data_IF_292372784196
#
_entry.id   IF_292372784196
#
_cell.length_a   1.000
_cell.length_b   1.000
_cell.length_c   1.000
_cell.angle_alpha   90.00
_cell.angle_beta   90.00
_cell.angle_gamma   90.00
#
_symmetry.space_group_name_H-M   'P 1'
#
loop_
_entity.id
_entity.type
_entity.pdbx_description
1 polymer ?
#
# COMPACT_ATOMS: atom_id res chain seq x y z
N UNK A 1 9.31 -36.76 -22.64
CA UNK A 1 10.71 -36.05 -22.56
C UNK A 1 9.75 -34.74 -23.06
N UNK A 2 9.61 -33.72 -22.97
CA UNK A 2 9.41 -32.23 -22.77
C UNK A 2 10.32 -31.30 -22.10
N UNK A 3 11.39 -30.69 -23.54
CA UNK A 3 12.36 -29.79 -23.55
C UNK A 3 11.95 -28.78 -22.59
N UNK A 4 13.03 -28.37 -21.07
CA UNK A 4 13.29 -27.29 -20.33
C UNK A 4 13.54 -26.43 -21.72
N UNK A 5 12.97 -24.92 -21.94
CA UNK A 5 13.59 -24.24 -22.30
C UNK A 5 14.49 -23.22 -21.90
N UNK A 6 15.65 -22.90 -22.06
CA UNK A 6 16.76 -22.40 -21.36
C UNK A 6 16.32 -20.87 -21.15
N UNK A 7 16.88 -21.17 -19.38
CA UNK A 7 17.60 -19.74 -18.65
C UNK A 7 18.59 -19.17 -19.19
N UNK A 8 19.00 -17.72 -19.62
CA UNK A 8 19.69 -17.06 -20.12
C UNK A 8 20.93 -17.64 -18.94
N UNK A 9 22.07 -17.59 -19.12
CA UNK A 9 23.48 -17.67 -18.81
C UNK A 9 24.18 -16.23 -18.30
N UNK A 10 24.09 -16.14 -16.43
CA UNK A 10 24.57 -15.26 -15.65
C UNK A 10 23.84 -14.62 -14.69
N UNK A 11 22.18 -14.64 -14.08
CA UNK A 11 21.73 -13.80 -13.19
C UNK A 11 21.47 -15.01 -12.29
N UNK A 12 22.68 -14.38 -11.60
CA UNK A 12 22.91 -14.72 -9.87
C UNK A 12 21.52 -14.59 -9.30
N UNK A 13 20.88 -15.87 -9.13
CA UNK A 13 19.44 -15.90 -8.73
C UNK A 13 19.06 -15.75 -7.20
N UNK A 14 20.80 -15.61 -6.54
CA UNK A 14 20.69 -15.20 -4.86
C UNK A 14 20.75 -14.03 -4.57
N UNK A 15 20.29 -13.04 -5.36
CA UNK A 15 20.84 -11.56 -5.01
C UNK A 15 19.48 -10.50 -5.27
N UNK A 16 18.68 -10.72 -5.92
CA UNK A 16 17.41 -10.11 -5.95
C UNK A 16 16.41 -10.66 -4.97
N UNK A 17 16.41 -9.40 -4.48
CA UNK A 17 14.67 -9.48 -3.75
C UNK A 17 14.67 -8.22 -2.45
N UNK A 18 14.23 -7.31 -2.29
CA UNK A 18 13.32 -6.73 -1.81
C UNK A 18 12.59 -6.04 -2.31
N UNK A 19 11.30 -6.65 -3.18
CA UNK A 19 9.85 -6.02 -3.48
C UNK A 19 9.21 -5.38 -2.00
N UNK A 20 9.83 -4.12 -1.71
CA UNK A 20 9.50 -4.14 -0.30
C UNK A 20 8.15 -3.93 0.32
N UNK A 21 7.75 -5.36 1.09
CA UNK A 21 6.34 -5.22 1.31
C UNK A 21 6.27 -3.70 2.58
N UNK A 22 6.40 -2.81 2.31
CA UNK A 22 6.22 -1.27 2.81
C UNK A 22 5.56 -0.25 2.10
N UNK A 23 5.26 -0.82 1.15
CA UNK A 23 4.19 -0.33 0.39
C UNK A 23 2.39 -0.28 0.29
N UNK A 24 2.19 -1.81 1.12
CA UNK A 24 0.98 -2.15 2.04
C UNK A 24 0.74 -2.23 3.09
N UNK A 25 2.30 -2.15 3.69
CA UNK A 25 2.10 -1.60 5.68
C UNK A 25 1.42 -0.47 5.78
N UNK A 26 0.26 -0.35 6.10
CA UNK A 26 -1.03 1.17 6.04
C UNK A 26 -0.08 1.27 7.40
N UNK A 27 1.43 1.90 7.45
CA UNK A 27 1.49 3.41 7.73
C UNK A 27 0.50 4.49 7.47
N UNK A 28 -0.47 5.15 8.35
CA UNK A 28 -0.91 6.53 7.45
C UNK A 28 0.09 7.51 6.89
N UNK A 29 -0.18 6.95 5.98
CA UNK A 29 0.31 8.39 4.71
C UNK A 29 -0.11 10.02 5.70
N UNK A 30 1.32 10.29 6.18
CA UNK A 30 0.73 11.72 6.12
C UNK A 30 0.57 12.40 4.99
N UNK A 31 -0.52 13.26 5.75
CA UNK A 31 -1.67 14.18 4.48
C UNK A 31 -1.24 14.48 2.99
N UNK A 32 0.04 14.62 2.88
CA UNK A 32 0.60 14.79 1.52
C UNK A 32 0.79 14.22 0.05
N UNK A 33 0.08 12.56 0.57
CA UNK A 33 0.42 12.13 -0.50
C UNK A 33 -0.61 11.05 -1.01
N UNK A 34 -1.90 12.02 -1.46
CA UNK A 34 -2.66 11.51 -2.19
C UNK A 34 -2.25 11.56 -3.66
N UNK A 35 -2.46 10.24 -4.35
CA UNK A 35 -1.82 10.70 -5.59
C UNK A 35 -1.88 11.20 -7.27
N UNK A 36 -1.72 11.63 -7.96
CA UNK A 36 -2.10 12.42 -8.61
C UNK A 36 -3.27 12.39 -9.55
N UNK A 37 -4.27 11.96 -9.20
CA UNK A 37 -5.47 12.44 -9.71
C UNK A 37 -5.39 14.14 -9.19
N UNK A 38 -5.20 14.93 -10.40
CA UNK A 38 -6.21 15.98 -9.55
C UNK A 38 -7.16 16.01 -9.27
N UNK A 39 -7.05 16.03 -7.43
CA UNK A 39 -7.94 16.34 -6.55
C UNK A 39 -8.93 17.59 -7.00
N UNK A 40 -10.30 17.07 -7.26
CA UNK A 40 -10.74 17.93 -7.68
C UNK A 40 -10.72 19.42 -6.89
N UNK A 41 -10.59 20.63 -7.42
CA UNK A 41 -10.24 21.83 -6.62
C UNK A 41 -10.81 22.35 -5.48
N UNK A 42 -11.84 22.21 -5.18
CA UNK A 42 -12.83 22.15 -3.84
C UNK A 42 -12.32 21.09 -2.68
N UNK A 43 -11.91 20.17 -3.28
CA UNK A 43 -11.23 18.47 -2.37
C UNK A 43 -9.54 19.28 -1.79
N UNK A 44 -8.89 20.06 -2.49
CA UNK A 44 -8.02 20.95 -1.97
C UNK A 44 -7.95 21.55 -1.35
N UNK A 45 -8.59 22.32 -1.55
CA UNK A 45 -9.13 23.44 -0.98
C UNK A 45 -9.39 23.29 0.47
N UNK A 46 -9.73 21.62 0.55
CA UNK A 46 -10.54 21.27 1.82
C UNK A 46 -9.32 20.90 2.62
N UNK A 47 -8.16 19.67 2.01
CA UNK A 47 -7.02 19.98 2.29
C UNK A 47 -6.16 20.72 2.87
N UNK A 48 -5.88 21.85 1.98
CA UNK A 48 -5.10 23.22 2.60
C UNK A 48 -5.76 23.65 3.52
N UNK A 49 -6.99 23.77 3.58
CA UNK A 49 -7.34 24.60 4.91
C UNK A 49 -7.50 23.75 6.40
N UNK A 50 -7.33 22.28 6.14
CA UNK A 50 -7.16 21.50 7.14
C UNK A 50 -5.57 21.89 8.18
N UNK A 51 -4.96 21.57 7.01
CA UNK A 51 -3.18 21.88 7.34
C UNK A 51 -2.98 23.22 7.95
N UNK A 52 -4.18 24.29 7.68
CA UNK A 52 -4.02 25.76 7.98
C UNK A 52 -4.96 25.79 9.67
N UNK A 53 -4.97 24.88 9.55
CA UNK A 53 -5.97 24.61 11.06
C UNK A 53 -7.05 25.38 11.01
N UNK A 54 -8.05 25.79 9.27
CA UNK A 54 -9.16 26.63 9.34
C UNK A 54 -10.08 25.26 9.32
N UNK A 55 -10.58 24.73 10.65
CA UNK A 55 -11.12 23.71 10.46
C UNK A 55 -12.57 23.54 10.06
N UNK A 56 -13.37 24.86 10.23
CA UNK A 56 -14.56 25.02 10.19
C UNK A 56 -14.85 25.38 8.68
N UNK A 57 -14.35 26.37 7.74
CA UNK A 57 -13.81 26.42 6.10
C UNK A 57 -13.35 25.01 5.76
N UNK A 58 -12.65 24.32 6.39
CA UNK A 58 -12.23 22.51 5.87
C UNK A 58 -13.32 21.87 5.70
N UNK A 59 -14.23 21.93 6.91
CA UNK A 59 -15.75 21.20 6.82
C UNK A 59 -16.51 21.56 5.86
N UNK A 60 -16.53 22.97 5.67
CA UNK A 60 -17.52 23.43 4.40
C UNK A 60 -16.97 22.73 2.92
N UNK A 61 -16.00 23.30 2.80
CA UNK A 61 -15.17 22.97 1.89
C UNK A 61 -14.93 21.48 1.26
N UNK A 62 -15.32 20.55 2.06
CA UNK A 62 -15.41 19.12 1.99
C UNK A 62 -16.33 18.70 1.80
N UNK A 63 -17.50 19.59 2.54
CA UNK A 63 -18.99 18.97 2.30
C UNK A 63 -19.53 19.27 0.55
N UNK A 64 -18.73 20.44 0.59
CA UNK A 64 -18.98 20.83 -0.87
C UNK A 64 -18.19 20.05 -1.70
N UNK A 65 -16.89 19.40 -1.86
CA UNK A 65 -16.48 18.66 -2.73
C UNK A 65 -17.41 17.17 -2.52
N UNK A 66 -17.74 16.69 -1.57
CA UNK A 66 -18.89 15.18 -1.57
C UNK A 66 -19.81 15.74 -2.52
N UNK A 67 -20.96 17.18 -2.27
CA UNK A 67 -21.87 17.52 -3.21
C UNK A 67 -21.43 17.54 -4.65
N UNK A 68 -19.86 17.50 -4.82
CA UNK A 68 -19.68 17.62 -6.32
C UNK A 68 -18.74 16.55 -7.06
N UNK A 69 -18.53 15.43 -5.73
CA UNK A 69 -17.89 14.96 -5.89
C UNK A 69 -18.75 13.40 -7.63
N UNK A 70 -17.58 13.52 -8.57
CA UNK A 70 -18.40 12.44 -9.72
C UNK A 70 -18.49 11.13 -9.53
N UNK A 71 -17.70 10.45 -8.63
CA UNK A 71 -17.66 8.66 -7.88
C UNK A 71 -17.77 8.81 -6.41
N UNK A 72 -18.39 7.86 -6.16
CA UNK A 72 -19.02 7.53 -4.69
C UNK A 72 -18.05 7.54 -3.64
N UNK A 73 -16.64 6.81 -4.21
CA UNK A 73 -15.53 6.82 -2.84
C UNK A 73 -14.89 8.18 -2.95
N UNK A 74 -15.13 8.96 -3.81
CA UNK A 74 -14.73 10.38 -4.09
C UNK A 74 -15.40 11.31 -2.51
N UNK A 75 -16.50 11.22 -3.01
CA UNK A 75 -17.91 11.71 -2.20
C UNK A 75 -17.46 11.03 -0.28
N UNK A 76 -17.56 9.88 -0.45
CA UNK A 76 -17.31 9.16 0.74
C UNK A 76 -15.93 9.86 1.25
N UNK A 77 -14.73 9.88 0.95
CA UNK A 77 -13.18 10.50 1.48
C UNK A 77 -13.93 11.61 1.66
N UNK A 78 -14.41 12.56 0.74
CA UNK A 78 -14.73 14.00 1.27
C UNK A 78 -15.31 14.11 2.52
N UNK A 79 -16.61 13.41 2.60
CA UNK A 79 -17.32 13.38 3.73
C UNK A 79 -16.99 13.12 5.08
N UNK A 80 -16.13 11.72 4.91
CA UNK A 80 -15.00 11.25 5.93
C UNK A 80 -14.09 12.81 6.29
N UNK A 81 -13.27 13.68 5.24
CA UNK A 81 -12.16 14.50 5.93
C UNK A 81 -13.42 15.91 6.48
N UNK A 82 -14.89 15.84 5.87
CA UNK A 82 -15.70 16.82 6.85
C UNK A 82 -15.87 16.34 8.19
N UNK A 83 -16.41 15.33 8.66
CA UNK A 83 -16.52 14.36 9.63
C UNK A 83 -14.97 14.75 10.87
N UNK A 84 -13.27 14.91 9.96
CA UNK A 84 -12.52 14.87 10.80
C UNK A 84 -12.58 16.25 10.98
N UNK A 85 -12.98 17.35 10.20
CA UNK A 85 -12.80 18.65 10.14
C UNK A 85 -13.72 19.62 11.45
N UNK A 86 -14.99 18.53 11.94
CA UNK A 86 -15.78 18.82 12.45
C UNK A 86 -15.43 17.86 14.18
N UNK A 87 -14.77 17.09 13.89
CA UNK A 87 -14.12 16.20 15.09
C UNK A 87 -13.15 17.42 16.33
N UNK A 88 -12.46 18.03 15.67
CA UNK A 88 -11.40 18.42 15.90
C UNK A 88 -12.08 20.03 16.20
N UNK A 89 -12.72 20.11 15.70
CA UNK A 89 -13.61 21.62 16.54
C UNK A 89 -14.19 20.85 17.54
N UNK A 90 -14.54 19.48 17.64
CA UNK A 90 -16.12 19.20 18.85
C UNK A 90 -17.08 19.75 18.54
N UNK A 91 -17.05 19.99 16.77
CA UNK A 91 -18.33 19.23 16.54
C UNK A 91 -19.28 18.40 15.95
N UNK A 92 -19.75 17.91 17.35
CA UNK A 92 -20.31 16.36 17.33
C UNK A 92 -21.50 16.64 16.23
N UNK A 93 -22.27 17.23 16.33
CA UNK A 93 -23.33 17.05 15.25
C UNK A 93 -23.09 16.91 13.89
N UNK A 94 -22.10 17.76 13.50
CA UNK A 94 -21.47 18.03 12.33
C UNK A 94 -20.55 16.90 11.75
N UNK A 95 -20.02 16.21 12.95
CA UNK A 95 -19.31 14.78 12.53
C UNK A 95 -20.35 13.98 12.39
N UNK A 96 -21.04 14.11 13.06
CA UNK A 96 -21.78 12.82 12.77
C UNK A 96 -22.48 12.51 11.20
N UNK A 97 -23.36 13.64 11.31
CA UNK A 97 -24.18 14.08 10.09
C UNK A 97 -22.58 13.96 8.52
N UNK A 98 -21.48 13.96 9.31
CA UNK A 98 -20.45 13.91 7.72
C UNK A 98 -19.94 12.40 7.60
N UNK A 99 -20.00 11.75 9.24
CA UNK A 99 -19.76 10.60 9.14
C UNK A 99 -21.31 9.74 8.35
N UNK A 100 -22.42 10.30 8.35
CA UNK A 100 -23.84 9.00 7.99
C UNK A 100 -23.30 9.44 6.59
N UNK A 101 -23.12 10.83 6.01
CA UNK A 101 -23.09 10.85 4.54
C UNK A 101 -21.46 10.04 3.79
N UNK A 102 -20.68 9.91 4.78
CA UNK A 102 -19.37 9.03 4.59
C UNK A 102 -20.22 7.60 4.27
N UNK A 103 -20.78 6.66 4.80
CA UNK A 103 -21.56 5.44 4.82
C UNK A 103 -22.32 5.41 3.47
N UNK A 104 -23.30 6.68 2.91
CA UNK A 104 -24.16 6.54 2.17
C UNK A 104 -23.21 6.46 0.75
N UNK A 105 -22.69 7.25 0.80
CA UNK A 105 -21.36 7.48 -0.61
C UNK A 105 -20.51 5.76 -0.61
N UNK A 106 -20.53 5.20 0.59
CA UNK A 106 -19.72 3.82 0.77
C UNK A 106 -18.67 4.03 1.32
N UNK A 107 -18.35 4.34 2.36
CA UNK A 107 -17.18 3.88 3.43
C UNK A 107 -17.37 3.14 4.29
N UNK A 108 -16.34 2.02 4.00
CA UNK A 108 -16.78 0.69 4.97
C UNK A 108 -15.33 0.71 5.81
N UNK A 109 -14.17 1.57 5.77
CA UNK A 109 -13.04 1.65 6.31
C UNK A 109 -13.12 1.13 7.88
N UNK A 110 -13.51 0.42 8.52
CA UNK A 110 -13.95 0.60 10.09
C UNK A 110 -12.26 0.13 10.73
N UNK A 111 -10.82 0.13 10.24
CA UNK A 111 -10.01 0.35 10.88
C UNK A 111 -9.60 1.51 11.06
N UNK A 112 -9.68 2.15 9.92
CA UNK A 112 -9.34 3.42 9.97
C UNK A 112 -9.91 4.53 10.69
N UNK A 113 -11.43 4.29 10.90
CA UNK A 113 -12.37 4.94 11.83
C UNK A 113 -12.13 4.83 13.15
N UNK A 114 -11.89 3.52 13.53
CA UNK A 114 -11.05 3.05 15.13
C UNK A 114 -10.05 3.68 15.22
N UNK A 115 -8.91 4.29 14.42
CA UNK A 115 -7.70 4.58 14.65
C UNK A 115 -7.45 5.89 14.23
N UNK A 116 -8.50 6.40 13.81
CA UNK A 116 -7.90 7.85 13.25
C UNK A 116 -7.70 9.11 14.65
N UNK A 117 -7.08 9.25 14.86
CA UNK A 117 -7.01 10.25 15.63
C UNK A 117 -7.93 11.65 16.00
N UNK A 118 -7.90 12.35 14.63
CA UNK A 118 -9.15 13.09 14.34
C UNK A 118 -10.60 12.85 14.70
N UNK A 119 -11.00 11.82 14.97
CA UNK A 119 -12.39 11.42 15.35
C UNK A 119 -12.33 11.13 17.17
N UNK A 120 -11.68 11.36 17.85
CA UNK A 120 -11.23 10.82 19.09
C UNK A 120 -12.67 11.57 19.58
N UNK A 121 -12.56 13.33 19.57
CA UNK A 121 -14.06 13.48 20.11
C UNK A 121 -15.79 12.65 20.08
N UNK A 122 -15.66 12.30 18.69
CA UNK A 122 -16.68 11.96 18.43
C UNK A 122 -17.04 10.00 18.85
N UNK A 123 -15.60 9.65 19.08
CA UNK A 123 -15.50 8.44 19.65
C UNK A 123 -16.05 8.07 21.70
N UNK A 124 -16.02 9.29 22.01
CA UNK A 124 -16.38 9.62 23.29
C UNK A 124 -18.06 9.54 23.33
N UNK A 125 -18.65 10.21 22.48
CA UNK A 125 -19.97 10.03 22.09
C UNK A 125 -20.58 8.97 22.40
N UNK A 126 -21.99 9.13 22.70
CA UNK A 126 -22.80 7.61 22.69
C UNK A 126 -23.72 7.33 20.99
N UNK A 127 -23.23 8.25 20.21
CA UNK A 127 -23.33 8.02 18.82
C UNK A 127 -22.57 6.86 18.39
N UNK A 128 -21.82 6.75 18.62
CA UNK A 128 -20.21 6.76 18.22
C UNK A 128 -20.74 4.44 17.88
N UNK A 129 -21.53 4.40 18.97
CA UNK A 129 -21.56 2.84 18.80
C UNK A 129 -22.67 2.50 17.61
N UNK A 130 -23.73 3.49 17.99
CA UNK A 130 -24.14 3.18 16.51
C UNK A 130 -23.64 3.30 15.35
N UNK A 131 -22.61 4.14 14.93
CA UNK A 131 -21.89 4.18 13.67
C UNK A 131 -21.23 3.10 13.30
N UNK A 132 -20.53 2.75 14.28
CA UNK A 132 -19.37 1.69 14.29
C UNK A 132 -20.44 0.26 13.92
N UNK A 133 -21.44 -0.25 14.64
CA UNK A 133 -22.35 -1.32 14.19
C UNK A 133 -23.05 -1.00 12.63
N UNK A 134 -22.93 0.72 12.31
CA UNK A 134 -23.83 0.57 10.72
C UNK A 134 -22.29 0.05 9.83
N UNK A 135 -20.99 0.92 10.30
CA UNK A 135 -20.15 0.57 9.75
C UNK A 135 -19.79 -0.80 9.30
N UNK A 136 -19.39 -1.82 10.23
CA UNK A 136 -18.87 -3.16 10.74
C UNK A 136 -20.35 -3.67 9.66
N UNK A 137 -21.67 -4.15 9.46
CA UNK A 137 -22.51 -4.29 9.38
C UNK A 137 -22.45 -4.05 7.25
N UNK A 138 -21.56 -2.39 6.92
CA UNK A 138 -21.44 -2.41 5.58
C UNK A 138 -20.39 -2.99 5.14
N UNK A 139 -19.36 -3.12 6.26
CA UNK A 139 -17.89 -4.23 5.85
C UNK A 139 -18.35 -5.33 5.66
N UNK A 140 -18.50 -5.77 6.24
CA UNK A 140 -19.15 -7.31 6.14
C UNK A 140 -19.89 -7.58 5.35
N UNK A 141 -21.01 -6.75 4.64
CA UNK A 141 -21.62 -6.92 3.77
C UNK A 141 -20.98 -7.15 2.44
N UNK A 142 -20.22 -5.75 2.63
CA UNK A 142 -18.68 -6.28 1.28
C UNK A 142 -17.99 -6.83 1.06
N UNK A 143 -17.24 -7.64 1.96
CA UNK A 143 -16.41 -8.74 2.41
C UNK A 143 -17.20 -9.92 1.59
N UNK A 144 -18.11 -9.73 2.37
CA UNK A 144 -18.92 -11.29 1.71
C UNK A 144 -19.50 -11.18 0.02
N UNK A 145 -19.12 -9.98 -0.64
CA UNK A 145 -19.38 -9.36 -1.90
C UNK A 145 -18.17 -10.02 -2.93
N UNK A 146 -16.86 -10.36 -2.23
CA UNK A 146 -15.36 -10.52 -2.62
C UNK A 146 -15.21 -12.32 -2.66
N UNK A 147 -14.35 -12.55 -3.46
CA UNK A 147 -13.91 -13.68 -3.47
C UNK A 147 -13.14 -14.54 -2.48
N UNK A 148 -13.79 -15.60 -1.72
CA UNK A 148 -13.37 -15.52 0.06
C UNK A 148 -12.05 -15.97 -0.03
N UNK A 149 -11.74 -16.57 -0.97
CA UNK A 149 -10.40 -17.79 -1.16
C UNK A 149 -9.25 -16.73 -1.74
N UNK A 150 -9.64 -15.63 -2.52
CA UNK A 150 -8.70 -14.51 -2.94
C UNK A 150 -8.61 -13.40 -1.59
N UNK A 151 -9.39 -13.36 -0.80
CA UNK A 151 -9.55 -12.56 0.61
C UNK A 151 -8.85 -12.96 1.51
N UNK A 152 -9.17 -14.64 1.41
CA UNK A 152 -8.53 -15.25 2.50
C UNK A 152 -7.06 -15.13 2.53
N UNK A 153 -5.81 -15.42 1.20
CA UNK A 153 -4.95 -15.22 0.55
C UNK A 153 -3.95 -13.75 0.80
N UNK A 154 -5.10 -12.84 0.77
CA UNK A 154 -4.40 -11.98 0.83
C UNK A 154 -4.56 -11.85 2.43
N UNK A 155 -5.22 -11.69 3.00
CA UNK A 155 -5.31 -11.55 4.40
C UNK A 155 -4.02 -12.44 5.18
N UNK A 156 -3.72 -13.30 4.97
CA UNK A 156 -2.65 -14.27 5.31
C UNK A 156 -0.93 -13.67 4.71
N UNK A 157 -1.37 -12.92 3.55
CA UNK A 157 -0.02 -12.40 3.08
C UNK A 157 0.05 -10.95 4.06
N UNK A 158 -1.15 -9.95 4.23
CA UNK A 158 -0.97 -8.98 5.45
C UNK A 158 -0.04 -9.22 6.42
N UNK A 159 -1.09 -10.45 7.08
CA UNK A 159 -0.89 -11.02 8.40
C UNK A 159 0.51 -11.59 8.39
N UNK A 160 1.08 -11.78 8.10
CA UNK A 160 2.89 -12.48 7.50
C UNK A 160 3.48 -11.24 7.55
N UNK A 161 3.17 -10.28 6.25
CA UNK A 161 3.79 -8.73 6.62
C UNK A 161 3.70 -7.92 7.82
N UNK A 162 2.80 -8.19 8.70
CA UNK A 162 2.87 -7.51 10.09
C UNK A 162 3.52 -8.43 10.91
N UNK A 163 3.51 -9.49 11.28
CA UNK A 163 4.46 -10.55 11.77
C UNK A 163 6.10 -9.98 11.65
N UNK A 164 6.21 -10.09 10.32
CA UNK A 164 7.30 -9.93 9.94
C UNK A 164 7.53 -8.14 10.97
N UNK A 165 6.78 -7.50 10.58
CA UNK A 165 7.14 -5.28 10.80
C UNK A 165 6.42 -5.87 12.66
N UNK A 166 5.95 -6.75 13.03
CA UNK A 166 6.09 -6.45 14.72
C UNK A 166 7.04 -6.96 16.20
N UNK A 167 7.47 -8.36 15.32
CA UNK A 167 8.91 -8.92 15.90
C UNK A 167 10.20 -8.63 15.53
N UNK A 168 10.19 -7.31 15.29
CA UNK A 168 10.89 -6.40 14.88
C UNK A 168 10.97 -5.25 16.19
N UNK A 169 11.53 -4.55 17.10
CA UNK A 169 11.53 -4.02 18.41
C UNK A 169 11.11 -2.35 17.72
N UNK A 170 10.44 -1.80 18.58
CA UNK A 170 10.25 -0.63 18.27
C UNK A 170 11.25 0.16 18.24
N UNK A 171 12.34 0.48 18.40
CA UNK A 171 13.65 1.24 18.23
C UNK A 171 14.23 1.25 16.99
N UNK A 172 13.70 1.64 15.79
CA UNK A 172 14.58 1.41 14.38
C UNK A 172 14.86 0.07 13.76
N UNK A 173 14.43 -0.97 14.32
CA UNK A 173 14.49 -2.45 13.72
C UNK A 173 13.88 -2.26 12.55
N UNK A 174 13.96 -1.95 11.40
CA UNK A 174 13.64 -2.21 10.05
C UNK A 174 14.90 -3.90 9.88
N UNK A 175 14.15 -5.12 9.84
CA UNK A 175 14.89 -5.59 9.23
C UNK A 175 15.15 -6.26 7.52
N UNK A 176 15.28 -4.62 7.36
CA UNK A 176 15.62 -4.68 5.84
C UNK A 176 17.27 -4.95 5.64
N UNK A 177 17.77 -5.93 6.14
CA UNK A 177 18.97 -6.44 5.95
C UNK A 177 19.33 -7.84 6.17
N UNK A 178 18.52 -8.72 4.99
CA UNK A 178 19.36 -10.07 4.92
C UNK A 178 18.87 -10.97 5.55
N UNK A 179 17.51 -10.97 6.49
CA UNK A 179 17.41 -12.13 7.13
C UNK A 179 16.69 -13.63 5.65
N UNK A 180 17.40 -13.90 5.29
CA UNK A 180 16.98 -14.50 3.78
C UNK A 180 15.36 -15.33 4.07
N UNK A 181 14.84 -14.93 3.13
CA UNK A 181 13.64 -15.62 3.56
C UNK A 181 13.84 -17.48 4.11
N UNK A 182 12.98 -17.49 5.66
CA UNK A 182 12.72 -19.52 5.32
C UNK A 182 12.45 -20.11 4.16
N UNK A 183 13.28 -21.40 4.04
CA UNK A 183 12.51 -22.28 3.35
C UNK A 183 11.02 -22.38 3.28
N UNK A 184 10.68 -22.22 4.56
CA UNK A 184 9.19 -22.27 4.77
C UNK A 184 7.94 -20.80 4.51
N UNK A 185 9.17 -19.65 4.53
CA UNK A 185 8.23 -18.77 4.17
C UNK A 185 8.04 -18.72 2.70
N UNK A 186 9.03 -19.06 1.88
CA UNK A 186 8.96 -19.33 0.47
C UNK A 186 8.11 -20.05 0.25
N UNK A 187 8.17 -20.92 0.43
CA UNK A 187 7.23 -22.64 0.47
C UNK A 187 6.01 -22.28 0.42
N UNK A 188 5.19 -21.14 1.50
CA UNK A 188 4.13 -21.00 1.55
C UNK A 188 3.87 -19.88 0.55
N UNK A 189 4.70 -18.74 0.24
CA UNK A 189 4.57 -17.47 -0.70
C UNK A 189 4.86 -18.33 -1.95
N UNK A 190 4.72 -19.47 -2.34
CA UNK A 190 4.73 -19.94 -3.59
C UNK A 190 3.48 -20.73 -3.91
N UNK A 191 2.83 -21.51 -3.11
CA UNK A 191 1.71 -22.29 -2.58
C UNK A 191 0.85 -21.04 -3.13
N UNK A 192 0.52 -19.88 -2.47
CA UNK A 192 -0.29 -19.08 -1.86
C UNK A 192 -0.40 -18.72 -3.47
N UNK A 193 0.90 -18.32 -4.41
CA UNK A 193 0.77 -17.49 -5.68
C UNK A 193 -0.05 -18.34 -6.67
N UNK A 194 0.62 -19.77 -6.34
CA UNK A 194 -0.58 -20.79 -7.15
C UNK A 194 -1.38 -20.80 -7.31
N UNK A 195 -2.28 -21.50 -6.18
CA UNK A 195 -3.24 -20.81 -5.73
C UNK A 195 -4.29 -19.51 -6.36
N UNK A 196 -3.54 -18.69 -6.26
CA UNK A 196 -4.28 -17.16 -6.76
C UNK A 196 -4.44 -17.14 -7.99
N UNK A 197 -3.27 -17.66 -8.87
CA UNK A 197 -3.19 -17.50 -9.87
C UNK A 197 -4.49 -18.61 -10.96
N UNK A 198 -4.66 -19.40 -10.18
CA UNK A 198 -5.76 -21.25 -10.41
C UNK A 198 -6.95 -20.26 -10.11
N UNK A 199 -7.24 -19.71 -9.04
CA UNK A 199 -8.45 -18.60 -9.08
C UNK A 199 -8.81 -17.79 -9.76
N UNK A 200 -7.62 -16.86 -10.21
CA UNK A 200 -8.22 -16.15 -11.22
C UNK A 200 -8.24 -16.89 -13.02
N UNK A 201 -7.59 -18.30 -13.15
CA UNK A 201 -7.55 -18.87 -14.39
C UNK A 201 -9.03 -19.32 -14.21
N UNK A 202 -10.13 -19.55 -13.08
CA UNK A 202 -11.37 -20.25 -13.17
C UNK A 202 -12.56 -19.06 -13.28
N UNK A 203 -11.96 -17.87 -13.31
CA UNK A 203 -12.43 -16.68 -13.75
C UNK A 203 -13.64 -16.31 -12.08
N UNK A 204 -12.74 -16.65 -11.39
CA UNK A 204 -13.44 -16.05 -10.14
C UNK A 204 -13.30 -14.60 -9.85
N UNK A 205 -12.36 -13.84 -10.13
CA UNK A 205 -11.88 -12.21 -10.00
C UNK A 205 -13.15 -11.83 -10.72
N UNK A 206 -13.80 -11.34 -9.45
CA UNK A 206 -15.62 -10.76 -9.52
C UNK A 206 -15.37 -9.40 -9.10
N UNK A 207 -14.91 -9.12 -8.67
CA UNK A 207 -14.96 -7.42 -7.90
C UNK A 207 -13.65 -6.95 -8.24
N UNK A 208 -13.68 -5.60 -8.57
CA UNK A 208 -12.62 -4.95 -8.53
C UNK A 208 -11.21 -5.02 -7.38
N UNK A 209 -11.70 -5.60 -6.09
CA UNK A 209 -10.78 -5.66 -5.31
C UNK A 209 -10.06 -7.47 -5.04
N UNK A 210 -10.90 -8.10 -5.74
CA UNK A 210 -10.80 -9.36 -5.96
C UNK A 210 -9.21 -9.33 -6.99
N UNK A 211 -9.38 -8.70 -8.03
CA UNK A 211 -8.53 -8.24 -9.03
C UNK A 211 -7.26 -8.13 -8.44
N UNK A 212 -7.58 -6.77 -7.37
CA UNK A 212 -6.27 -6.07 -6.61
C UNK A 212 -5.83 -6.92 -5.54
N UNK A 213 -6.60 -8.16 -4.77
CA UNK A 213 -6.06 -8.96 -3.83
C UNK A 213 -5.11 -10.08 -4.85
N UNK A 214 -5.40 -10.59 -6.11
CA UNK A 214 -4.81 -11.11 -6.70
C UNK A 214 -3.65 -10.62 -7.19
N UNK A 215 -3.49 -9.30 -7.96
CA UNK A 215 -2.44 -8.54 -8.11
C UNK A 215 -1.53 -8.48 -6.76
N UNK A 216 -1.89 -8.04 -5.76
CA UNK A 216 -0.79 -8.24 -4.38
C UNK A 216 -0.43 -9.71 -4.52
N UNK A 217 -1.08 -10.92 -4.60
CA UNK A 217 -0.26 -12.38 -3.93
C UNK A 217 0.31 -11.97 -5.37
N UNK A 218 0.44 -11.69 -6.82
CA UNK A 218 1.23 -11.72 -7.61
C UNK A 218 2.56 -11.44 -7.83
N UNK A 219 2.56 -10.10 -7.88
CA UNK A 219 3.47 -8.74 -7.68
C UNK A 219 4.99 -9.30 -7.49
N UNK A 220 5.21 -9.94 -6.04
CA UNK A 220 5.93 -10.11 -5.71
C UNK A 220 7.04 -11.95 -6.41
N UNK A 221 6.04 -11.76 -7.59
CA UNK A 221 6.67 -13.42 -8.43
C UNK A 221 7.80 -13.09 -9.18
N UNK A 222 9.20 -13.94 -9.11
CA UNK A 222 10.32 -14.36 -9.87
C UNK A 222 9.79 -14.90 -11.51
N UNK A 223 8.25 -15.25 -11.39
CA UNK A 223 8.10 -15.72 -13.20
C UNK A 223 7.89 -14.22 -13.29
N UNK A 224 7.93 -14.15 -14.77
CA UNK A 224 7.48 -13.17 -15.84
C UNK A 224 6.11 -12.88 -16.02
N UNK A 225 5.50 -13.75 -16.04
CA UNK A 225 3.96 -14.23 -17.06
C UNK A 225 3.18 -13.91 -15.77
N UNK A 226 3.57 -14.39 -14.46
CA UNK A 226 2.68 -13.64 -13.21
C UNK A 226 2.73 -11.81 -12.44
N UNK A 227 3.83 -11.94 -13.13
CA UNK A 227 4.15 -10.19 -12.21
C UNK A 227 3.12 -9.41 -13.99
N UNK A 228 3.81 -10.10 -15.09
CA UNK A 228 2.68 -9.41 -16.34
C UNK A 228 1.10 -9.71 -15.95
N UNK A 229 1.05 -10.55 -15.25
CA UNK A 229 -0.70 -11.04 -14.46
C UNK A 229 -1.12 -9.88 -13.54
N UNK A 230 -0.20 -9.85 -12.88
CA UNK A 230 -0.44 -9.02 -11.68
C UNK A 230 -0.26 -7.06 -12.23
N UNK A 231 0.32 -6.65 -13.05
CA UNK A 231 0.00 -5.63 -13.35
C UNK A 231 -1.17 -5.21 -14.03
N UNK A 232 -1.78 -6.05 -15.17
CA UNK A 232 -2.91 -6.71 -15.67
C UNK A 232 -3.95 -6.56 -15.05
N UNK A 233 -4.14 -7.42 -13.58
CA UNK A 233 -4.81 -7.37 -12.43
C UNK A 233 -5.23 -5.98 -11.66
N UNK A 234 -4.31 -5.64 -11.60
CA UNK A 234 -3.78 -3.86 -10.97
C UNK A 234 -4.49 -3.11 -11.54
N UNK A 235 -4.41 -3.15 -13.13
CA UNK A 235 -4.91 -2.11 -14.12
C UNK A 235 -6.59 -2.01 -14.44
N UNK A 236 -7.15 -3.83 -14.11
CA UNK A 236 -8.65 -4.04 -14.14
C UNK A 236 -8.93 -3.43 -12.98
N UNK A 237 -8.49 -3.60 -11.93
CA UNK A 237 -8.90 -2.78 -10.16
C UNK A 237 -9.29 -1.58 -10.84
N UNK A 238 -8.07 -0.92 -11.09
CA UNK A 238 -8.43 0.60 -11.41
C UNK A 238 -9.19 1.03 -12.78
N UNK A 239 -9.31 0.08 -13.59
CA UNK A 239 -10.51 0.68 -14.49
C UNK A 239 -11.81 0.65 -14.18
N UNK A 240 -12.24 -0.25 -12.93
CA UNK A 240 -13.66 -0.41 -13.03
C UNK A 240 -13.97 -0.05 -10.99
N UNK A 241 -12.88 0.32 -10.36
CA UNK A 241 -12.89 1.50 -9.64
C UNK A 241 -11.55 2.38 -9.25
N UNK A 242 -11.82 3.67 -9.98
CA UNK A 242 -10.88 4.52 -9.77
C UNK A 242 -10.30 5.15 -8.34
N UNK A 243 -11.14 4.49 -7.32
CA UNK A 243 -11.48 5.16 -5.77
C UNK A 243 -10.29 4.00 -5.25
N UNK A 244 -9.90 2.65 -5.56
CA UNK A 244 -9.31 1.84 -5.03
C UNK A 244 -7.77 2.43 -5.57
N UNK A 245 -6.99 3.38 -4.51
CA UNK A 245 -5.97 4.28 -4.78
C UNK A 245 -4.58 3.07 -4.93
N UNK A 246 -5.08 2.38 -3.69
CA UNK A 246 -3.91 1.39 -3.42
C UNK A 246 -3.13 0.29 -4.61
N UNK A 247 -4.26 -0.10 -5.36
CA UNK A 247 -4.16 -0.61 -6.83
C UNK A 247 -3.05 0.65 -7.54
N UNK A 248 -2.52 1.61 -7.51
CA UNK A 248 -1.63 2.72 -7.99
C UNK A 248 0.29 1.76 -8.12
N UNK A 249 0.44 2.12 -6.69
CA UNK A 249 1.41 1.99 -6.55
C UNK A 249 1.80 0.53 -6.43
N UNK A 250 0.66 -0.73 -6.61
CA UNK A 250 0.78 -2.05 -6.96
C UNK A 250 1.40 -2.86 -8.35
N UNK A 251 0.34 -1.65 -9.06
CA UNK A 251 0.63 -1.62 -10.66
C UNK A 251 1.96 -1.36 -11.05
N UNK A 252 2.51 -0.07 -10.52
CA UNK A 252 3.89 0.37 -10.52
C UNK A 252 4.87 -0.92 -10.61
N UNK A 253 4.85 -1.31 -9.12
CA UNK A 253 5.39 -2.35 -9.05
C UNK A 253 5.74 -3.42 -9.74
N UNK A 254 4.29 -3.91 -9.99
CA UNK A 254 4.36 -4.87 -11.38
C UNK A 254 5.18 -4.85 -12.00
N UNK A 255 4.64 -3.51 -13.13
CA UNK A 255 5.50 -2.65 -14.05
C UNK A 255 7.15 -2.61 -14.12
N UNK A 256 8.00 -2.02 -13.40
CA UNK A 256 9.04 -2.08 -12.69
C UNK A 256 9.98 -3.37 -12.56
N UNK A 257 8.88 -4.08 -12.17
CA UNK A 257 9.55 -5.63 -11.81
C UNK A 257 9.95 -6.67 -13.01
N UNK A 258 8.90 -6.40 -13.79
CA UNK A 258 8.39 -7.05 -14.73
C UNK A 258 9.86 -6.45 -15.74
N UNK A 259 9.98 -5.01 -16.06
CA UNK A 259 11.21 -4.40 -16.66
C UNK A 259 12.52 -5.16 -16.08
N UNK A 260 12.62 -5.04 -14.75
CA UNK A 260 14.00 -5.73 -14.20
C UNK A 260 14.12 -7.17 -14.22
N UNK A 261 13.41 -8.37 -14.11
CA UNK A 261 12.99 -9.34 -14.63
C UNK A 261 13.25 -9.71 -16.14
N UNK A 262 13.26 -8.57 -17.24
CA UNK A 262 13.73 -8.62 -18.25
C UNK A 262 15.02 -7.93 -18.08
N UNK A 263 15.95 -7.74 -17.66
CA UNK A 263 17.20 -6.88 -17.85
C UNK A 263 17.01 -5.30 -17.88
N UNK A 264 15.49 -4.99 -18.26
CA UNK A 264 15.60 -3.24 -18.62
C UNK A 264 15.63 -2.37 -17.51
N UNK A 265 15.68 -0.88 -17.76
CA UNK A 265 15.60 -0.34 -16.40
C UNK A 265 14.19 -0.18 -16.31
N UNK A 266 13.80 -0.13 -14.79
CA UNK A 266 12.85 -0.07 -14.11
C UNK A 266 11.87 1.30 -14.29
N UNK A 267 10.81 1.93 -14.94
CA UNK A 267 10.50 2.81 -15.07
C UNK A 267 9.91 3.70 -13.73
N UNK A 268 9.49 3.75 -12.87
CA UNK A 268 9.28 4.21 -11.12
C UNK A 268 10.14 3.94 -9.91
N UNK A 269 11.10 3.50 -10.40
CA UNK A 269 12.32 3.05 -9.36
C UNK A 269 11.60 2.45 -7.95
N UNK A 270 10.71 1.45 -8.22
CA UNK A 270 10.31 0.84 -7.19
C UNK A 270 11.11 -0.63 -6.47
N UNK A 271 11.78 -1.19 -7.33
CA UNK A 271 12.79 -2.27 -7.21
C UNK A 271 14.46 -2.18 -6.97
N UNK A 272 14.61 -3.18 -5.94
CA UNK A 272 15.87 -2.79 -5.72
C UNK A 272 16.87 -3.52 -5.57
N UNK A 273 18.05 -3.77 -5.98
CA UNK A 273 19.39 -4.70 -5.98
C UNK A 273 20.48 -4.56 -5.15
N UNK A 274 21.22 -5.96 -4.26
CA UNK A 274 22.11 -5.95 -3.83
C UNK A 274 23.55 -5.80 -4.75
N UNK A 275 24.25 -5.07 -4.84
CA UNK A 275 25.29 -5.25 -6.00
C UNK A 275 26.67 -4.85 -4.72
N UNK A 276 27.22 -6.08 -4.39
CA UNK A 276 28.87 -5.70 -3.62
C UNK A 276 28.42 -5.76 -1.91
N UNK A 277 27.12 -6.45 -1.27
CA UNK A 277 26.82 -5.86 0.12
C UNK A 277 26.36 -4.75 0.02
N UNK A 278 25.88 -3.88 -0.83
CA UNK A 278 25.23 -2.94 -0.83
C UNK A 278 23.88 -2.82 -1.73
N UNK A 279 22.95 -2.43 -1.00
CA UNK A 279 21.26 -2.07 -1.85
C UNK A 279 21.45 -0.83 -2.46
N UNK A 280 20.55 -0.58 -3.90
CA UNK A 280 20.65 0.30 -4.44
C UNK A 280 19.26 0.21 -4.86
N UNK A 281 18.92 1.12 -5.74
CA UNK A 281 17.68 1.15 -6.50
C UNK A 281 18.07 0.77 -7.65
N UNK A 282 17.54 -0.43 -8.53
CA UNK A 282 17.72 -1.07 -9.61
C UNK A 282 17.72 0.48 -10.69
N UNK A 283 18.62 0.16 -11.85
CA UNK A 283 18.37 0.85 -13.07
C UNK A 283 17.11 1.68 -13.54
N UNK A 284 16.88 2.90 -13.44
CA UNK A 284 15.42 3.49 -13.53
C UNK A 284 15.54 4.26 -15.00
N UNK A 285 15.20 4.70 -15.80
CA UNK A 285 14.43 4.90 -16.89
C UNK A 285 14.10 6.28 -16.39
N UNK A 286 15.46 7.20 -17.34
CA UNK A 286 15.31 8.70 -16.72
C UNK A 286 14.47 9.68 -16.94
N UNK A 287 13.42 9.20 -18.03
CA UNK A 287 12.38 10.29 -18.61
C UNK A 287 11.36 10.32 -17.70
N UNK A 288 10.90 9.24 -16.72
CA UNK A 288 10.11 9.13 -15.46
C UNK A 288 10.08 10.42 -14.98
N UNK A 289 9.23 11.07 -14.78
CA UNK A 289 9.39 12.22 -13.70
C UNK A 289 8.83 12.19 -12.47
N UNK A 290 8.92 12.85 -11.15
CA UNK A 290 8.08 12.71 -9.88
C UNK A 290 6.72 13.07 -10.38
N UNK A 291 6.37 13.60 -10.70
CA UNK A 291 5.08 13.83 -10.81
C UNK A 291 4.19 12.72 -11.38
N UNK A 292 5.25 12.14 -12.90
CA UNK A 292 4.30 10.75 -13.26
C UNK A 292 4.49 9.57 -11.84
N UNK A 293 5.43 9.66 -11.01
CA UNK A 293 5.93 8.70 -9.83
C UNK A 293 4.23 9.14 -9.18
N UNK A 294 4.11 10.44 -8.98
CA UNK A 294 2.74 10.60 -7.61
C UNK A 294 2.03 10.49 -8.57
N UNK A 295 1.19 10.39 -9.38
CA UNK A 295 0.17 9.39 -10.33
C UNK A 295 -0.20 8.29 -9.85
N UNK A 296 1.03 7.68 -9.71
CA UNK A 296 1.01 6.45 -9.35
C UNK A 296 1.12 5.90 -7.92
N UNK A 297 0.59 7.27 -6.78
CA UNK A 297 0.72 7.06 -5.47
C UNK A 297 2.15 6.64 -5.19
N UNK A 298 3.35 6.86 -5.67
CA UNK A 298 4.98 6.56 -5.25
C UNK A 298 5.57 8.17 -5.01
N UNK A 299 6.59 8.10 -4.08
CA UNK A 299 6.80 9.23 -3.50
C UNK A 299 8.26 9.71 -4.78
N UNK A 300 8.98 10.81 -4.33
CA UNK A 300 10.24 11.06 -5.37
C UNK A 300 10.78 10.26 -5.27
N UNK A 301 11.61 10.09 -6.70
CA UNK A 301 12.60 8.89 -6.74
C UNK A 301 14.10 8.82 -5.43
N UNK A 302 14.22 10.30 -5.39
CA UNK A 302 15.18 10.53 -3.97
C UNK A 302 15.09 9.53 -2.53
N UNK A 303 13.54 9.64 -3.19
CA UNK A 303 12.97 9.43 -1.44
C UNK A 303 13.72 7.38 -1.21
N UNK A 304 13.67 6.81 -2.40
CA UNK A 304 14.08 5.70 -2.64
C UNK A 304 15.54 5.29 -2.33
N UNK A 305 16.04 6.32 -2.99
CA UNK A 305 17.40 6.70 -3.01
C UNK A 305 18.06 6.78 -2.16
N UNK A 306 17.15 7.40 -0.91
CA UNK A 306 17.26 7.34 0.30
C UNK A 306 17.23 6.66 1.17
N UNK A 307 16.15 5.46 0.73
CA UNK A 307 15.85 4.70 1.68
C UNK A 307 16.76 3.39 1.29
N UNK A 308 17.88 3.05 0.40
CA UNK A 308 18.45 2.15 -0.11
C UNK A 308 19.93 2.44 0.63
N UNK A 309 20.01 3.91 1.04
CA UNK A 309 21.11 4.61 1.34
C UNK A 309 21.32 4.07 3.19
N UNK A 310 19.64 3.85 3.93
CA UNK A 310 19.53 4.05 5.25
C UNK A 310 19.32 2.46 5.06
N UNK A 311 19.17 1.85 4.92
CA UNK A 311 19.43 0.01 4.69
C UNK A 311 20.64 -0.07 4.79
N UNK A 312 21.64 0.07 3.71
CA UNK A 312 23.25 0.21 3.82
C UNK A 312 23.59 0.96 5.47
N UNK A 313 23.63 1.47 5.33
CA UNK A 313 23.69 2.36 6.87
C UNK A 313 23.09 1.59 8.14
N UNK A 314 22.26 1.20 7.95
CA UNK A 314 21.79 -0.08 9.38
C UNK A 314 22.70 -1.36 8.80
N UNK A 315 22.75 -1.83 7.84
CA UNK A 315 23.95 -2.90 7.91
C UNK A 315 25.52 -2.51 7.70
N UNK A 316 25.75 -1.49 8.05
CA UNK A 316 27.13 -1.47 8.23
C UNK A 316 27.15 -1.45 9.83
N UNK A 317 25.98 -0.35 10.66
CA UNK A 317 25.86 -0.59 11.81
C UNK A 317 25.98 -1.89 12.61
N UNK A 318 24.82 -2.59 12.45
CA UNK A 318 25.26 -4.01 12.53
C UNK A 318 26.19 -4.50 12.96
N UNK A 319 27.01 -4.84 11.60
CA UNK A 319 27.99 -5.29 11.50
C UNK A 319 29.22 -4.76 12.45
N UNK A 320 29.68 -3.37 12.83
CA UNK A 320 30.32 -3.20 13.76
C UNK A 320 29.59 -3.46 15.24
N UNK A 321 28.68 -3.26 15.61
CA UNK A 321 27.80 -3.94 16.40
C UNK A 321 28.08 -5.20 17.48
N UNK A 322 28.33 -6.02 16.49
CA UNK A 322 28.62 -7.23 16.23
C UNK A 322 29.98 -8.06 16.36
N UNK A 323 30.99 -7.16 16.27
CA UNK A 323 32.40 -7.25 15.89
C UNK A 323 32.61 -7.68 17.66
N UNK A 324 33.78 -8.72 17.91
CA UNK A 324 34.08 -8.77 19.25
C UNK A 324 34.82 -7.31 19.97
N UNK A 325 34.87 -7.31 20.93
CA UNK A 325 35.91 -6.29 21.37
C UNK A 325 37.16 -6.44 21.87
N UNK A 326 38.27 -5.80 20.76
CA UNK A 326 39.50 -5.81 21.20
C UNK A 326 39.70 -6.22 22.63
N UNK A 327 40.89 -7.40 22.57
CA UNK A 327 41.21 -7.93 23.44
C UNK A 327 41.89 -6.96 24.54
N UNK A 328 42.06 -6.97 25.63
CA UNK A 328 42.66 -6.02 26.73
C UNK A 328 43.98 -5.54 26.44
N UNK A 329 44.50 -4.52 26.78
CA UNK A 329 45.84 -4.20 26.76
C UNK A 329 47.01 -5.61 27.49
N UNK A 330 47.90 -5.95 27.14
CA UNK A 330 48.72 -6.42 28.10
C UNK A 330 49.52 -5.84 29.03
#
# INVERSE_FOLDING_TARGET
MRKREGLLPGFDRRRATIALGLMLAGRALAPAMLGAEELPPRFREAVDLFAAGKFKECQIAFTQAAGAAPRAGLAARASYGAACCAAVRNDLDGGYEALALALDNGFVDLERALADPRLETLRADARWMRFITLLEERQQMHQKALDPDLLRLYLELQGERDTVARELPATGARDAGAVAPTAAWVERSLARREEAAGLVSQGRVRQPEDAFHAAALLVESERPAEVALAAELGRQALARDPDLLAARPLVATAVDRGEMLAGRPQKYGTQFVEEGGKWKVYAVDPAVTDAERAEWGLPPLADAVAQAAEINLRAANRQRQAAPSPPPPK
#
